data_IF_342897174403
#
_entry.id   IF_342897174403
#
_cell.length_a   1.000
_cell.length_b   1.000
_cell.length_c   1.000
_cell.angle_alpha   90.00
_cell.angle_beta   90.00
_cell.angle_gamma   90.00
#
_symmetry.space_group_name_H-M   'P 1'
#
loop_
_entity.id
_entity.type
_entity.pdbx_description
1 polymer ?
#
# COMPACT_ATOMS: atom_id res chain seq x y z
N UNK A 1 14.54 0.12 9.00
CA UNK A 1 14.42 1.34 9.46
C UNK A 1 14.72 2.13 8.24
N UNK A 2 13.54 3.14 7.13
CA UNK A 2 14.69 3.96 6.19
C UNK A 2 14.26 5.03 7.26
N UNK A 3 14.94 5.90 7.52
CA UNK A 3 15.21 7.36 7.98
C UNK A 3 15.11 8.61 6.73
N UNK A 4 13.83 8.69 7.02
CA UNK A 4 13.25 9.93 6.02
C UNK A 4 11.83 10.51 6.38
N UNK A 5 12.13 11.38 7.77
CA UNK A 5 10.84 12.26 7.75
C UNK A 5 10.51 13.12 6.76
N UNK A 6 9.92 12.98 6.28
CA UNK A 6 9.44 13.47 4.83
C UNK A 6 8.89 15.12 5.30
N UNK A 7 9.53 15.70 6.23
CA UNK A 7 9.24 17.50 7.08
C UNK A 7 8.71 18.21 5.49
N UNK A 8 8.79 18.20 4.32
CA UNK A 8 8.06 18.49 3.47
C UNK A 8 8.20 17.69 1.77
N UNK A 9 6.85 17.29 2.65
CA UNK A 9 6.58 16.20 1.01
C UNK A 9 6.99 14.74 0.55
N UNK A 10 7.97 14.86 0.61
CA UNK A 10 8.83 14.05 0.12
C UNK A 10 8.57 12.46 -0.17
N UNK A 11 8.84 11.71 -0.54
CA UNK A 11 8.53 10.23 -0.16
C UNK A 11 9.05 9.34 0.92
N UNK A 12 8.05 8.98 1.39
CA UNK A 12 8.50 7.75 2.47
C UNK A 12 8.21 6.73 2.18
N UNK A 13 9.48 5.73 2.07
CA UNK A 13 9.78 4.23 1.71
C UNK A 13 9.86 3.43 2.64
N UNK A 14 9.23 2.72 2.74
CA UNK A 14 9.30 1.71 4.12
C UNK A 14 9.35 0.22 2.68
N UNK A 15 11.06 -0.24 3.49
CA UNK A 15 10.81 -1.65 2.99
C UNK A 15 11.32 -2.94 3.70
N UNK A 16 10.68 -3.65 3.75
CA UNK A 16 10.53 -4.67 4.70
C UNK A 16 11.40 -6.13 4.14
N UNK A 17 11.56 -7.11 4.63
CA UNK A 17 12.06 -8.46 4.16
C UNK A 17 11.74 -9.55 5.13
N UNK A 18 11.15 -10.76 5.48
CA UNK A 18 10.99 -11.77 6.19
C UNK A 18 10.95 -13.22 5.47
N UNK A 19 11.43 -14.06 6.48
CA UNK A 19 12.01 -15.19 6.65
C UNK A 19 13.38 -15.47 6.29
N UNK A 20 13.89 -16.14 5.29
CA UNK A 20 15.12 -16.26 4.99
C UNK A 20 16.01 -15.39 4.43
N UNK A 21 16.26 -14.07 5.31
CA UNK A 21 16.58 -12.79 4.74
C UNK A 21 18.20 -12.47 4.87
N UNK A 22 19.00 -12.12 4.30
CA UNK A 22 20.71 -11.84 3.79
C UNK A 22 20.91 -10.35 3.38
N UNK A 23 19.72 -9.72 2.87
CA UNK A 23 20.71 -8.26 2.97
C UNK A 23 19.38 -7.73 3.50
N UNK A 24 18.99 -6.29 3.87
CA UNK A 24 18.22 -5.35 3.80
C UNK A 24 18.15 -4.61 2.75
N UNK A 25 18.84 -4.85 1.87
CA UNK A 25 18.97 -4.11 0.42
C UNK A 25 17.98 -4.83 -0.47
N UNK A 26 17.04 -4.30 -0.98
CA UNK A 26 16.57 -5.10 -2.11
C UNK A 26 17.42 -5.29 -3.45
N UNK A 27 17.34 -5.74 -4.27
CA UNK A 27 18.37 -6.34 -5.55
C UNK A 27 17.10 -6.09 -6.96
N UNK A 28 17.39 -6.17 -7.56
CA UNK A 28 16.47 -6.01 -9.17
C UNK A 28 16.00 -7.67 -8.71
N UNK A 29 14.74 -7.40 -9.37
CA UNK A 29 13.96 -9.21 -9.30
C UNK A 29 13.64 -9.75 -8.13
N UNK A 30 13.46 -8.90 -6.90
CA UNK A 30 13.82 -9.99 -5.82
C UNK A 30 12.52 -9.34 -4.69
N UNK A 31 11.79 -8.68 -4.81
CA UNK A 31 10.90 -7.87 -4.24
C UNK A 31 9.62 -8.55 -4.50
N UNK A 32 8.74 -9.45 -3.76
CA UNK A 32 7.42 -10.16 -4.02
C UNK A 32 6.77 -9.52 -4.27
N UNK A 33 6.07 -7.94 -3.45
CA UNK A 33 5.16 -7.17 -4.30
C UNK A 33 5.65 -5.78 -3.51
N UNK A 34 5.39 -4.83 -4.30
CA UNK A 34 5.18 -3.17 -3.90
C UNK A 34 3.74 -3.05 -3.58
N UNK A 35 3.43 -2.15 -2.80
CA UNK A 35 2.08 -1.51 -2.03
C UNK A 35 2.33 0.25 -2.35
N UNK A 36 1.67 1.00 -2.75
CA UNK A 36 1.48 2.59 -3.12
C UNK A 36 0.24 2.79 -2.06
N UNK A 37 0.81 4.03 -1.93
CA UNK A 37 -0.70 4.62 -0.84
C UNK A 37 -1.32 6.17 -2.44
N UNK A 38 -0.65 6.09 -2.79
CA UNK A 38 -0.70 7.19 -4.33
C UNK A 38 -0.16 6.71 -5.66
N UNK A 39 -1.20 6.63 -6.91
CA UNK A 39 -0.79 6.19 -7.73
C UNK A 39 0.55 6.34 -8.24
N UNK A 40 1.41 7.31 -8.52
CA UNK A 40 2.16 7.63 -8.94
C UNK A 40 4.02 7.63 -8.32
N UNK A 41 3.35 7.18 -7.15
CA UNK A 41 4.48 6.26 -6.76
C UNK A 41 5.43 5.43 -7.00
N UNK A 42 4.41 4.12 -7.88
CA UNK A 42 4.55 2.93 -8.51
C UNK A 42 5.70 3.67 -9.56
N UNK A 43 5.30 4.47 -10.02
CA UNK A 43 6.09 4.73 -11.39
C UNK A 43 8.34 5.90 -10.81
N UNK A 44 8.23 5.47 -9.73
CA UNK A 44 9.99 6.19 -9.03
C UNK A 44 10.68 5.12 -9.37
N UNK A 45 11.83 6.07 -10.10
CA UNK A 45 13.01 4.91 -10.91
C UNK A 45 13.28 3.72 -10.23
N UNK A 46 13.39 2.69 -10.93
CA UNK A 46 14.10 1.88 -10.32
C UNK A 46 13.03 0.68 -9.17
N UNK A 47 11.70 1.03 -9.07
CA UNK A 47 10.81 0.40 -8.13
C UNK A 47 10.40 -0.63 -8.86
N UNK A 48 9.70 -0.86 -10.45
CA UNK A 48 9.34 -1.70 -11.24
C UNK A 48 10.42 -2.75 -10.89
N UNK A 49 11.41 -2.58 -11.57
CA UNK A 49 12.82 -3.33 -11.55
C UNK A 49 13.36 -4.14 -10.61
N UNK A 50 12.76 -3.57 -9.39
CA UNK A 50 12.92 -4.55 -8.05
C UNK A 50 11.86 -5.78 -8.02
N UNK A 51 10.74 -6.18 -8.94
CA UNK A 51 9.97 -6.50 -9.12
C UNK A 51 10.50 -7.85 -9.87
N UNK A 52 10.70 -9.15 -8.53
CA UNK A 52 10.34 -10.14 -9.26
C UNK A 52 9.64 -10.73 -10.68
N UNK A 53 9.38 -11.68 -11.15
CA UNK A 53 8.18 -12.24 -12.32
C UNK A 53 7.22 -13.35 -10.76
N UNK A 54 6.00 -12.47 -11.71
CA UNK A 54 4.73 -12.83 -10.87
C UNK A 54 4.76 -12.05 -9.06
N UNK A 55 4.92 -11.03 -9.29
CA UNK A 55 4.80 -10.22 -7.78
C UNK A 55 4.05 -9.86 -8.45
N UNK A 56 3.02 -8.99 -6.93
CA UNK A 56 2.08 -8.16 -6.83
C UNK A 56 1.93 -6.48 -7.01
N UNK A 57 1.43 -5.97 -7.34
CA UNK A 57 1.46 -4.80 -7.18
C UNK A 57 -0.19 -4.56 -6.78
N UNK A 58 0.06 -3.30 -5.56
CA UNK A 58 -1.53 -3.18 -4.54
C UNK A 58 -1.38 -1.53 -5.06
N UNK A 59 -2.14 -1.05 -5.63
CA UNK A 59 -2.23 0.13 -5.47
C UNK A 59 -3.46 1.21 -5.17
N UNK A 60 -3.31 2.41 -4.24
CA UNK A 60 -4.08 3.09 -3.95
C UNK A 60 -4.46 4.03 -4.84
N UNK A 61 -6.08 4.05 -5.67
CA UNK A 61 -6.35 5.13 -6.73
C UNK A 61 -6.14 6.46 -5.73
N UNK A 62 -5.55 6.79 -5.12
CA UNK A 62 -5.22 8.58 -4.30
C UNK A 62 -4.43 8.66 -5.61
N UNK A 63 -4.82 9.84 -6.28
CA UNK A 63 -4.38 10.95 -7.00
C UNK A 63 -3.89 12.29 -6.45
N UNK A 64 -2.53 12.70 -5.96
CA UNK A 64 -1.71 13.84 -5.46
C UNK A 64 -1.15 14.41 -6.36
N UNK A 65 -1.63 15.95 -6.88
CA UNK A 65 -0.69 16.14 -7.56
C UNK A 65 0.24 17.00 -6.76
N UNK A 66 1.18 16.79 -7.30
CA UNK A 66 2.56 17.88 -6.81
C UNK A 66 2.50 18.94 -6.73
N UNK A 67 2.90 20.48 -5.84
CA UNK A 67 2.55 21.78 -6.45
C UNK A 67 3.61 21.37 -7.03
N UNK A 68 4.57 20.97 -7.38
CA UNK A 68 5.71 21.38 -8.36
C UNK A 68 5.49 21.26 -10.04
N UNK A 69 4.21 20.60 -10.45
CA UNK A 69 3.93 19.86 -11.36
C UNK A 69 2.26 20.09 -12.07
N UNK A 70 1.99 20.77 -12.64
CA UNK A 70 0.40 20.51 -13.22
C UNK A 70 -0.14 19.14 -13.68
N UNK A 71 -1.69 19.19 -13.44
CA UNK A 71 -2.24 18.45 -13.31
C UNK A 71 -1.84 17.62 -15.03
N UNK A 72 -1.76 18.31 -15.56
CA UNK A 72 -1.55 17.73 -17.20
C UNK A 72 0.03 17.01 -17.42
N UNK A 73 0.79 17.41 -16.42
CA UNK A 73 1.83 16.41 -16.17
C UNK A 73 1.64 15.31 -15.01
N UNK A 74 1.01 15.52 -14.97
CA UNK A 74 0.73 13.97 -13.52
C UNK A 74 0.52 13.09 -14.63
N UNK A 75 1.20 11.38 -14.40
CA UNK A 75 0.92 10.02 -14.74
C UNK A 75 -0.36 9.97 -15.44
N UNK A 76 -0.99 9.23 -16.86
CA UNK A 76 -2.33 9.63 -16.95
C UNK A 76 -2.57 7.59 -16.41
N UNK A 77 -3.76 7.35 -16.95
CA UNK A 77 -4.13 5.98 -16.31
C UNK A 77 -3.38 5.31 -17.35
N UNK A 78 -3.73 5.76 -18.59
CA UNK A 78 -2.90 4.73 -19.54
C UNK A 78 -1.29 4.45 -19.07
N UNK A 79 -0.79 5.46 -18.79
CA UNK A 79 0.79 5.30 -18.31
C UNK A 79 1.05 4.14 -17.52
N UNK A 80 0.07 4.60 -16.55
CA UNK A 80 -0.09 3.61 -15.70
C UNK A 80 -0.41 1.82 -15.67
N UNK A 81 -1.14 2.02 -16.60
CA UNK A 81 -1.25 0.89 -17.16
C UNK A 81 -0.47 0.18 -17.85
N UNK A 82 0.16 0.69 -18.80
CA UNK A 82 1.45 0.22 -19.59
C UNK A 82 2.69 0.11 -18.45
N UNK A 83 3.10 0.75 -17.67
CA UNK A 83 3.87 0.74 -16.43
C UNK A 83 3.87 -1.06 -15.73
N UNK A 84 2.42 -1.39 -15.93
CA UNK A 84 2.34 -2.67 -14.75
C UNK A 84 2.12 -3.76 -15.70
N UNK A 85 1.70 -3.00 -17.21
CA UNK A 85 1.44 -4.26 -17.83
C UNK A 85 2.25 -5.63 -17.24
N UNK A 86 1.59 -6.97 -17.32
CA UNK A 86 1.76 -8.01 -16.96
C UNK A 86 2.65 -8.47 -15.51
N UNK A 87 2.48 -7.63 -14.69
CA UNK A 87 2.34 -7.92 -13.27
C UNK A 87 0.70 -8.20 -12.92
N UNK A 88 1.11 -8.72 -11.40
CA UNK A 88 -0.70 -8.95 -11.04
C UNK A 88 -1.07 -7.61 -10.12
N UNK A 89 -1.45 -7.17 -10.64
CA UNK A 89 -2.27 -5.53 -10.14
C UNK A 89 -3.55 -5.63 -9.65
N UNK A 90 -3.06 -5.25 -8.35
CA UNK A 90 -4.86 -5.16 -7.95
C UNK A 90 -5.23 -3.30 -7.43
N UNK A 91 -6.08 -2.83 -7.66
CA UNK A 91 -6.29 -1.34 -7.85
C UNK A 91 -7.91 -1.07 -6.92
N UNK A 92 -7.52 -0.01 -5.64
CA UNK A 92 -8.49 -0.30 -4.58
C UNK A 92 -8.93 1.41 -4.08
N UNK A 93 -9.65 1.61 -4.07
CA UNK A 93 -9.85 3.50 -3.21
C UNK A 93 -10.26 3.20 -1.84
N UNK A 94 -9.22 3.24 -1.38
CA UNK A 94 -9.10 2.97 0.32
C UNK A 94 -9.20 4.27 0.32
N UNK A 95 -9.88 5.59 0.25
CA UNK A 95 -10.32 6.74 0.77
C UNK A 95 -11.83 6.55 0.99
N UNK A 96 -12.15 6.79 -0.22
CA UNK A 96 -13.68 5.90 -0.93
C UNK A 96 -14.44 4.82 0.31
N UNK A 97 -13.82 4.02 0.83
CA UNK A 97 -14.21 3.48 1.32
C UNK A 97 -13.85 3.37 2.59
N UNK A 98 -12.90 3.90 3.06
CA UNK A 98 -12.41 4.69 4.93
C UNK A 98 -13.90 5.94 5.05
N UNK A 99 -13.90 6.41 3.83
CA UNK A 99 -15.38 7.26 4.01
C UNK A 99 -16.72 6.94 4.11
N UNK A 100 -16.94 6.16 3.15
CA UNK A 100 -18.05 4.97 3.62
C UNK A 100 -18.28 4.59 4.83
N UNK A 101 -17.51 4.07 5.61
CA UNK A 101 -17.07 3.60 6.78
C UNK A 101 -17.47 4.45 7.90
N UNK A 102 -17.47 5.45 7.89
CA UNK A 102 -17.77 6.45 8.59
C UNK A 102 -16.23 7.34 9.36
N UNK A 103 -15.22 7.61 8.17
CA UNK A 103 -14.00 7.99 8.46
C UNK A 103 -13.99 9.01 7.54
N UNK A 104 -14.64 10.39 7.99
CA UNK A 104 -14.50 11.15 6.41
C UNK A 104 -13.17 12.06 5.85
N UNK A 105 -12.07 11.79 7.33
CA UNK A 105 -10.98 12.67 7.12
C UNK A 105 -9.87 11.64 6.66
N UNK A 106 -10.38 10.28 6.59
CA UNK A 106 -9.34 9.04 5.86
C UNK A 106 -8.05 8.29 6.48
N UNK A 107 -8.29 8.77 8.09
CA UNK A 107 -7.42 8.16 9.01
C UNK A 107 -6.91 6.81 8.91
N UNK A 108 -8.36 5.88 8.51
CA UNK A 108 -8.62 4.71 8.91
C UNK A 108 -8.04 3.60 7.22
N UNK A 109 -7.92 4.68 6.33
CA UNK A 109 -7.66 4.05 4.91
C UNK A 109 -6.42 3.25 4.61
N UNK A 110 -5.30 3.71 5.68
CA UNK A 110 -4.39 3.04 5.43
C UNK A 110 -4.26 1.35 6.35
N UNK A 111 -5.62 1.39 6.69
CA UNK A 111 -5.83 -0.01 7.38
C UNK A 111 -6.87 -0.74 6.54
N UNK A 112 -7.61 -0.25 5.79
CA UNK A 112 -8.06 -0.45 4.46
C UNK A 112 -7.28 -1.33 3.70
N UNK A 113 -6.08 -0.85 3.19
CA UNK A 113 -4.75 -1.04 2.39
C UNK A 113 -4.55 -2.05 2.78
N UNK A 114 -4.41 -2.30 4.47
CA UNK A 114 -4.10 -3.79 5.32
C UNK A 114 -4.66 -4.75 4.85
N UNK A 115 -6.20 -4.29 5.06
CA UNK A 115 -7.39 -5.30 4.67
C UNK A 115 -6.83 -6.21 3.37
N UNK A 116 -6.69 -4.91 2.28
CA UNK A 116 -6.71 -5.79 1.13
C UNK A 116 -5.54 -6.53 1.08
N UNK A 117 -4.26 -6.28 1.40
CA UNK A 117 -2.80 -6.40 1.09
C UNK A 117 -3.06 -7.91 2.09
N UNK A 118 -3.61 -8.10 3.20
CA UNK A 118 -4.02 -9.57 3.52
C UNK A 118 -4.71 -10.24 2.72
N UNK A 119 -5.18 -10.20 1.82
CA UNK A 119 -5.52 -11.33 0.60
C UNK A 119 -4.99 -11.28 -0.59
N UNK A 120 -3.50 -10.78 -0.41
CA UNK A 120 -2.66 -11.01 -1.82
C UNK A 120 -1.21 -12.22 -1.41
N UNK A 121 -1.32 -12.65 -2.14
CA UNK A 121 0.15 -13.33 -2.78
C UNK A 121 1.28 -12.25 -2.03
N UNK A 122 1.90 -12.94 -1.21
CA UNK A 122 2.50 -14.11 -0.45
C UNK A 122 1.36 -13.51 0.76
N UNK A 123 0.88 -12.54 1.15
CA UNK A 123 0.31 -12.37 2.80
C UNK A 123 -1.04 -13.44 3.16
N UNK A 124 -1.87 -13.57 1.97
CA UNK A 124 -2.97 -14.35 2.40
C UNK A 124 -2.45 -15.86 2.94
N UNK A 125 -1.06 -15.80 3.32
CA UNK A 125 -0.73 -17.39 3.89
C UNK A 125 -1.30 -17.28 5.30
N UNK A 126 -0.85 -15.82 5.94
CA UNK A 126 -1.43 -15.31 7.20
C UNK A 126 -2.90 -15.43 7.94
N UNK A 127 -2.88 -16.22 8.99
CA UNK A 127 -4.15 -16.46 9.46
C UNK A 127 -4.94 -15.04 10.11
N UNK A 128 -5.88 -14.42 9.78
CA UNK A 128 -6.75 -13.19 9.65
C UNK A 128 -6.57 -12.24 11.14
N UNK A 129 -6.60 -13.54 12.18
CA UNK A 129 -5.78 -13.56 13.98
C UNK A 129 -5.05 -12.52 13.83
N UNK A 130 -3.79 -12.81 13.37
CA UNK A 130 -2.41 -12.45 13.11
C UNK A 130 -2.55 -10.57 13.41
N UNK A 131 -3.51 -10.80 11.97
CA UNK A 131 -3.26 -9.25 11.46
C UNK A 131 -3.80 -8.17 12.31
N UNK A 132 -5.27 -8.84 12.88
CA UNK A 132 -6.17 -7.73 13.51
C UNK A 132 -5.47 -7.67 15.13
N UNK A 133 -4.45 -8.61 15.54
CA UNK A 133 -3.24 -8.57 16.56
C UNK A 133 -2.70 -7.73 16.52
N UNK A 134 -1.74 -7.32 15.92
CA UNK A 134 -0.79 -6.41 14.72
C UNK A 134 -1.18 -5.17 15.35
N UNK A 135 -2.41 -5.15 14.67
CA UNK A 135 -3.26 -3.79 14.61
C UNK A 135 -3.76 -3.17 15.92
N UNK A 136 -4.17 -4.12 16.34
CA UNK A 136 -4.17 -4.23 17.53
C UNK A 136 -3.51 -3.50 18.72
N UNK A 137 -2.47 -4.11 18.55
CA UNK A 137 -0.70 -4.08 19.67
C UNK A 137 -0.42 -2.68 18.81
N UNK A 138 -0.40 -2.20 17.78
CA UNK A 138 -0.05 -0.70 17.39
C UNK A 138 -0.82 0.25 18.18
N UNK A 139 -2.08 0.39 18.46
CA UNK A 139 -2.98 1.26 19.50
C UNK A 139 -4.50 0.79 19.59
N UNK A 140 -4.00 -0.22 21.14
CA UNK A 140 -5.30 -0.74 21.52
C UNK A 140 -6.66 -0.16 22.31
N UNK A 141 -6.20 1.68 22.09
CA UNK A 141 -7.52 2.04 22.78
C UNK A 141 -9.06 1.88 22.03
N UNK A 142 -10.13 1.47 22.79
CA UNK A 142 -10.87 0.91 22.11
C UNK A 142 -11.77 1.88 20.90
N UNK A 143 -11.62 2.85 21.46
CA UNK A 143 -12.32 3.82 20.52
C UNK A 143 -11.41 4.01 18.83
N UNK A 144 -9.95 3.60 19.20
CA UNK A 144 -9.13 3.54 17.69
C UNK A 144 -9.56 2.07 16.83
N UNK A 145 -9.21 1.30 18.07
CA UNK A 145 -9.73 -0.18 17.65
C UNK A 145 -10.60 -0.38 16.81
N UNK A 146 -11.87 -0.03 17.44
CA UNK A 146 -13.43 -0.39 16.56
C UNK A 146 -13.39 0.05 15.02
N UNK A 147 -12.87 1.18 14.91
CA UNK A 147 -12.28 1.48 13.62
C UNK A 147 -11.50 1.04 12.86
N UNK A 148 -10.54 0.66 13.53
CA UNK A 148 -9.07 -0.35 12.51
C UNK A 148 -9.61 -1.47 12.23
N UNK A 149 -10.85 -2.61 13.74
CA UNK A 149 -11.06 -3.13 13.10
C UNK A 149 -12.26 -3.23 11.66
N UNK A 150 -13.34 -2.29 11.92
CA UNK A 150 -14.07 -2.34 10.88
C UNK A 150 -13.21 -1.93 8.83
N UNK A 151 -12.15 -0.62 8.99
CA UNK A 151 -11.26 -0.48 8.08
C UNK A 151 -10.71 -1.91 7.54
N UNK A 152 -9.98 -2.84 8.20
CA UNK A 152 -9.66 -4.05 8.22
C UNK A 152 -10.33 -5.05 7.55
N UNK A 153 -11.20 -5.39 7.91
CA UNK A 153 -12.46 -6.20 7.45
C UNK A 153 -12.99 -5.35 5.87
N UNK A 154 -13.57 -4.34 5.79
CA UNK A 154 -13.64 -3.63 4.86
C UNK A 154 -12.67 -3.41 3.69
N UNK A 155 -11.76 -3.78 3.96
CA UNK A 155 -10.61 -3.77 3.01
C UNK A 155 -10.75 -5.18 2.68
N UNK A 156 -10.87 -6.12 3.09
CA UNK A 156 -10.41 -7.60 2.97
C UNK A 156 -11.78 -7.81 2.51
N UNK A 157 -12.72 -7.29 2.12
CA UNK A 157 -14.24 -7.53 1.50
C UNK A 157 -14.09 -6.57 0.05
N UNK A 158 -12.94 -5.60 0.03
CA UNK A 158 -12.97 -4.98 -1.44
C UNK A 158 -12.31 -6.24 -2.63
N UNK A 159 -11.92 -7.72 -2.21
CA UNK A 159 -11.26 -8.52 -3.23
C UNK A 159 -11.79 -9.92 -2.85
#
# INVERSE_FOLDING_TARGET
ETHGMAQMGGPVISTFSCGKVHSPVLFSKSADCIITMEVSELLRPGFLELLRDGASILISKTKIVPQVITAAQYPSDTDIAKAVQGFRVVEVDILAKAVEIGDPTGRIANVVMIGVMSRLTPFDRFPVELWLKAIKNVNPKPAVWAGNYAAFMAGRDLI
#
